data_IF_551600200910
#
_entry.id   IF_551600200910
#
_cell.length_a   1.000
_cell.length_b   1.000
_cell.length_c   1.000
_cell.angle_alpha   90.00
_cell.angle_beta   90.00
_cell.angle_gamma   90.00
#
_symmetry.space_group_name_H-M   'P 1'
#
loop_
_entity.id
_entity.type
_entity.pdbx_description
1 polymer ?
#
# COMPACT_ATOMS: atom_id res chain seq x y z
N UNK A 1 10.86 -4.28 23.97
CA UNK A 1 9.72 -5.71 23.53
C UNK A 1 7.98 -5.25 24.06
N UNK A 2 7.62 -5.15 22.45
CA UNK A 2 6.41 -4.91 23.35
C UNK A 2 5.06 -5.56 24.17
N UNK A 3 5.07 -7.05 24.19
CA UNK A 3 5.21 -7.69 25.34
C UNK A 3 5.52 -7.06 26.81
N UNK A 4 6.75 -6.77 27.16
CA UNK A 4 7.35 -6.32 28.03
C UNK A 4 6.71 -5.09 28.31
N UNK A 5 6.50 -3.94 27.63
CA UNK A 5 5.64 -3.20 27.68
C UNK A 5 4.20 -2.62 28.17
N UNK A 6 3.16 -4.05 27.65
CA UNK A 6 1.99 -4.30 28.14
C UNK A 6 2.18 -5.25 29.34
N UNK A 7 3.13 -5.72 29.67
CA UNK A 7 3.10 -6.38 31.23
C UNK A 7 3.62 -5.33 32.42
N UNK A 8 4.11 -4.63 31.66
CA UNK A 8 4.55 -3.95 32.90
C UNK A 8 3.32 -2.09 33.28
N UNK A 9 2.33 -2.05 32.01
CA UNK A 9 1.23 -1.28 32.30
C UNK A 9 0.60 -2.04 33.41
N UNK A 10 -0.16 -3.20 32.67
CA UNK A 10 -0.89 -4.19 33.43
C UNK A 10 -0.29 -4.62 35.16
N UNK A 11 0.96 -4.74 35.30
CA UNK A 11 1.23 -4.70 36.42
C UNK A 11 1.91 -3.32 37.53
N UNK A 12 1.60 -2.28 36.88
CA UNK A 12 1.96 -0.95 37.49
C UNK A 12 1.26 -0.74 38.56
N UNK A 13 0.64 -1.49 39.48
CA UNK A 13 -0.61 -0.85 40.69
C UNK A 13 -1.74 -0.12 40.27
N UNK A 14 -1.93 0.05 38.71
CA UNK A 14 -2.74 0.63 38.21
C UNK A 14 -4.41 0.17 38.61
N UNK A 15 -4.54 -1.10 38.91
CA UNK A 15 -5.80 -1.85 39.25
C UNK A 15 -5.71 -2.61 40.26
N UNK A 16 -5.46 -2.05 41.31
CA UNK A 16 -6.23 -2.44 42.87
C UNK A 16 -6.79 -3.54 43.51
N UNK A 17 -8.16 -2.97 42.57
CA UNK A 17 -9.33 -3.86 41.97
C UNK A 17 -9.42 -5.07 42.10
N UNK A 18 -8.15 -5.72 40.84
CA UNK A 18 -8.32 -6.45 39.79
C UNK A 18 -8.89 -5.90 38.33
N UNK A 19 -7.97 -6.74 37.29
CA UNK A 19 -7.92 -6.05 35.84
C UNK A 19 -9.11 -7.11 35.00
N UNK A 20 -10.39 -5.83 34.83
CA UNK A 20 -11.16 -6.97 33.62
C UNK A 20 -10.64 -7.51 32.47
N UNK A 21 -11.64 -7.85 31.24
CA UNK A 21 -11.18 -8.23 30.08
C UNK A 21 -10.67 -6.83 29.70
N UNK A 22 -12.13 -5.64 29.91
CA UNK A 22 -12.06 -4.64 28.92
C UNK A 22 -10.48 -3.90 29.62
N UNK A 23 -10.26 -3.81 30.78
CA UNK A 23 -9.19 -2.89 31.33
C UNK A 23 -7.72 -3.30 30.08
N UNK A 24 -8.18 -4.83 29.98
CA UNK A 24 -6.58 -5.56 29.28
C UNK A 24 -6.90 -4.77 27.63
N UNK A 25 -7.75 -5.29 27.32
CA UNK A 25 -8.18 -4.44 25.76
C UNK A 25 -8.12 -2.93 25.85
N UNK A 26 -8.03 -2.18 26.70
CA UNK A 26 -8.23 -0.89 26.94
C UNK A 26 -6.53 -0.52 26.65
N UNK A 27 -5.99 -1.19 27.42
CA UNK A 27 -4.73 -0.99 27.79
C UNK A 27 -3.28 -1.28 26.15
N UNK A 28 -3.84 -2.49 26.09
CA UNK A 28 -3.63 -3.44 24.64
C UNK A 28 -3.88 -2.38 23.48
N UNK A 29 -4.89 -1.40 23.23
CA UNK A 29 -5.45 -0.99 22.46
C UNK A 29 -4.23 0.23 22.50
N UNK A 30 -3.99 1.00 24.18
CA UNK A 30 -3.02 2.10 23.78
C UNK A 30 -2.08 1.71 23.35
N UNK A 31 -1.45 0.85 24.07
CA UNK A 31 -0.25 0.01 23.29
C UNK A 31 0.11 0.05 21.85
N UNK A 32 -1.08 -0.61 20.84
CA UNK A 32 -0.91 -0.41 19.65
C UNK A 32 -1.17 0.90 19.03
N UNK A 33 -1.95 1.91 19.06
CA UNK A 33 -1.62 3.07 19.11
C UNK A 33 -0.64 3.78 18.72
N UNK A 34 0.13 3.56 20.42
CA UNK A 34 1.75 4.04 20.46
C UNK A 34 2.39 3.71 19.36
N UNK A 35 2.45 2.45 18.70
CA UNK A 35 3.29 1.82 18.06
C UNK A 35 2.70 2.40 16.63
N UNK A 36 1.48 2.65 16.14
CA UNK A 36 1.18 2.65 14.77
C UNK A 36 0.72 4.58 14.89
N UNK A 37 0.50 5.28 15.27
CA UNK A 37 0.41 6.74 15.58
C UNK A 37 1.66 7.60 14.42
N UNK A 38 3.43 6.54 15.08
CA UNK A 38 4.16 7.41 13.86
C UNK A 38 4.14 6.97 12.15
N UNK A 39 3.51 6.02 12.13
CA UNK A 39 3.35 5.69 10.79
C UNK A 39 1.79 5.81 10.26
N UNK A 40 0.58 6.57 11.11
CA UNK A 40 -0.38 6.91 10.10
C UNK A 40 -0.01 7.74 9.65
N UNK A 41 0.63 7.75 8.21
CA UNK A 41 0.81 9.23 7.76
C UNK A 41 -0.11 9.39 5.94
N UNK A 42 -0.83 10.15 6.19
CA UNK A 42 -1.42 10.80 4.72
C UNK A 42 -0.25 10.56 3.43
N UNK A 43 -0.77 9.99 2.26
CA UNK A 43 -0.17 10.05 1.18
C UNK A 43 -0.39 11.72 0.36
N UNK A 44 0.25 12.38 0.36
CA UNK A 44 0.72 13.88 -0.24
C UNK A 44 1.06 13.97 -1.30
N UNK A 45 0.30 14.17 -2.59
CA UNK A 45 0.46 14.81 -3.91
C UNK A 45 1.46 16.05 -3.65
N UNK A 46 2.80 15.76 -3.84
CA UNK A 46 3.71 17.20 -4.14
C UNK A 46 4.11 17.17 -5.45
N UNK A 47 4.11 16.71 -6.34
CA UNK A 47 4.47 17.14 -7.24
C UNK A 47 3.03 16.71 -8.80
N UNK A 48 3.18 17.14 -9.69
CA UNK A 48 2.67 17.23 -11.62
C UNK A 48 3.52 16.60 -12.44
N UNK A 49 3.30 15.97 -13.14
CA UNK A 49 2.85 14.58 -12.27
C UNK A 49 3.35 14.01 -11.54
N UNK A 50 2.79 13.48 -10.18
CA UNK A 50 3.12 12.43 -9.00
C UNK A 50 2.91 11.27 -9.12
N UNK A 51 4.09 10.39 -9.38
CA UNK A 51 4.29 9.15 -9.74
C UNK A 51 4.15 8.44 -9.05
N UNK A 52 3.38 7.00 -8.65
CA UNK A 52 3.17 6.20 -7.74
C UNK A 52 3.45 4.92 -8.60
N UNK A 53 4.66 4.27 -8.27
CA UNK A 53 4.29 2.94 -8.33
C UNK A 53 4.03 2.01 -7.43
N UNK A 54 2.98 1.14 -7.63
CA UNK A 54 2.60 0.08 -7.15
C UNK A 54 3.43 -1.48 -7.39
N UNK A 55 3.97 -1.59 -6.12
CA UNK A 55 4.40 -3.35 -5.88
C UNK A 55 3.69 -4.19 -4.84
N UNK A 56 3.76 -5.58 -4.90
CA UNK A 56 3.25 -6.33 -4.34
C UNK A 56 3.23 -7.83 -4.99
N UNK A 57 2.86 -8.51 -4.09
CA UNK A 57 2.83 -10.39 -4.94
C UNK A 57 1.45 -10.36 -5.21
N UNK A 58 1.46 -11.31 -6.60
CA UNK A 58 0.05 -11.54 -7.17
C UNK A 58 -1.12 -11.89 -6.01
N UNK A 59 -2.59 -11.39 -6.87
CA UNK A 59 -3.48 -11.54 -5.50
C UNK A 59 -3.33 -10.78 -3.92
N UNK A 60 -2.76 -9.79 -3.79
CA UNK A 60 -2.56 -8.96 -2.95
C UNK A 60 -3.48 -7.77 -2.62
N UNK A 61 -4.15 -7.74 -4.47
CA UNK A 61 -5.14 -6.75 -4.59
C UNK A 61 -4.28 -5.38 -5.32
N UNK A 62 -3.28 -5.24 -5.76
CA UNK A 62 -2.63 -3.99 -6.45
C UNK A 62 -3.45 -3.52 -7.35
N UNK A 63 -3.75 -3.95 -8.39
CA UNK A 63 -4.90 -3.75 -9.11
C UNK A 63 -6.59 -2.93 -8.87
N UNK A 64 -6.93 -3.73 -7.98
CA UNK A 64 -7.87 -2.95 -7.19
C UNK A 64 -7.23 -1.75 -6.00
N UNK A 65 -6.48 -1.75 -5.29
CA UNK A 65 -5.94 -0.93 -4.74
C UNK A 65 -5.84 0.56 -6.12
N UNK A 66 -5.37 0.41 -7.30
CA UNK A 66 -5.13 1.31 -7.95
C UNK A 66 -6.52 1.92 -8.36
N UNK A 67 -7.30 0.71 -8.66
CA UNK A 67 -9.08 1.83 -9.26
C UNK A 67 -9.43 2.03 -8.25
N UNK A 68 -9.39 1.86 -6.75
CA UNK A 68 -9.61 2.92 -5.53
C UNK A 68 -8.99 3.76 -5.56
N UNK A 69 -7.94 4.05 -5.18
CA UNK A 69 -7.16 5.18 -5.62
C UNK A 69 -7.43 6.03 -6.73
N UNK A 70 -7.33 6.02 -7.57
CA UNK A 70 -8.11 6.53 -9.15
C UNK A 70 -9.47 7.14 -8.81
N UNK A 71 -10.09 6.36 -8.40
CA UNK A 71 -11.21 7.09 -8.01
C UNK A 71 -11.26 8.15 -6.77
N UNK A 72 -10.54 7.84 -5.55
CA UNK A 72 -10.21 8.97 -4.53
C UNK A 72 -9.70 10.13 -5.13
N UNK A 73 -8.93 9.68 -6.06
CA UNK A 73 -8.13 11.44 -6.61
C UNK A 73 -8.82 11.88 -7.70
N UNK A 74 -9.96 11.49 -8.52
CA UNK A 74 -10.82 11.77 -9.37
C UNK A 74 -11.92 12.71 -8.67
N UNK A 75 -12.19 11.92 -7.36
CA UNK A 75 -13.40 12.71 -6.19
C UNK A 75 -12.45 13.93 -5.99
N UNK A 76 -11.20 13.69 -5.99
CA UNK A 76 -10.60 15.07 -5.20
C UNK A 76 -9.94 15.92 -6.70
N UNK A 77 -10.92 15.82 -7.94
CA UNK A 77 -10.54 16.79 -8.90
C UNK A 77 -9.42 16.32 -9.45
N UNK A 78 -7.95 15.35 -9.16
CA UNK A 78 -6.98 15.59 -9.68
C UNK A 78 -7.44 14.63 -11.22
N UNK A 79 -6.57 14.71 -12.13
CA UNK A 79 -6.23 13.96 -13.51
C UNK A 79 -5.69 12.82 -13.18
N UNK A 80 -6.08 11.70 -13.26
CA UNK A 80 -5.51 10.25 -13.41
C UNK A 80 -5.08 9.50 -14.18
N UNK A 81 -3.75 9.13 -14.41
CA UNK A 81 -3.05 8.08 -15.60
C UNK A 81 -3.13 6.51 -15.13
N UNK A 82 -3.21 5.33 -15.55
CA UNK A 82 -3.30 4.16 -15.08
C UNK A 82 -2.41 3.45 -16.44
N UNK A 83 -1.22 3.03 -16.02
CA UNK A 83 -0.62 2.39 -17.13
C UNK A 83 -0.45 0.71 -16.29
N UNK A 84 -0.81 0.06 -17.49
CA UNK A 84 -0.40 -0.98 -17.02
C UNK A 84 0.87 -2.37 -17.18
N UNK A 85 1.74 -2.05 -16.23
CA UNK A 85 3.07 -2.27 -15.79
C UNK A 85 2.91 -3.88 -15.63
N UNK A 86 2.15 -3.89 -15.65
CA UNK A 86 1.86 -5.82 -15.23
C UNK A 86 1.19 -6.63 -16.99
N UNK A 87 2.62 -6.83 -17.89
CA UNK A 87 2.30 -6.93 -19.22
C UNK A 87 2.43 -8.29 -19.09
N UNK A 88 2.66 -9.35 -18.47
CA UNK A 88 2.76 -10.78 -18.70
C UNK A 88 1.30 -11.05 -18.10
N UNK A 89 0.45 -10.53 -17.68
CA UNK A 89 -0.93 -11.18 -17.27
C UNK A 89 -2.07 -10.00 -17.88
N UNK A 90 -2.72 -10.85 -19.05
CA UNK A 90 -3.22 -10.39 -19.73
C UNK A 90 -4.85 -9.74 -19.02
N UNK A 91 -5.14 -10.22 -18.16
CA UNK A 91 -6.41 -10.44 -17.20
C UNK A 91 -5.96 -8.99 -16.33
N UNK A 92 -4.60 -8.80 -15.81
CA UNK A 92 -4.58 -7.68 -14.94
C UNK A 92 -4.17 -6.45 -15.90
N UNK A 93 -4.40 -6.46 -17.21
CA UNK A 93 -4.35 -5.17 -18.20
C UNK A 93 -5.82 -5.36 -18.52
N UNK A 94 -6.89 -5.76 -18.61
CA UNK A 94 -8.01 -5.78 -19.20
C UNK A 94 -8.67 -5.07 -17.78
N UNK A 95 -8.57 -5.71 -16.64
CA UNK A 95 -8.99 -4.94 -15.14
C UNK A 95 -8.21 -3.66 -14.98
N UNK A 96 -7.29 -3.15 -15.63
CA UNK A 96 -7.16 -2.08 -15.37
C UNK A 96 -7.70 -1.44 -16.44
N UNK A 97 -8.11 -1.62 -17.70
CA UNK A 97 -8.86 -0.56 -18.35
C UNK A 97 -9.58 -0.31 -18.21
N UNK A 98 -10.95 -1.53 -17.37
CA UNK A 98 -12.35 -1.38 -16.82
C UNK A 98 -12.20 -0.48 -15.73
N UNK A 99 -10.89 -0.66 -14.89
CA UNK A 99 -10.83 0.78 -13.98
C UNK A 99 -10.93 1.89 -13.92
N UNK A 100 -10.02 2.28 -15.08
CA UNK A 100 -9.93 3.12 -15.85
C UNK A 100 -11.58 3.96 -16.57
N UNK A 101 -12.02 3.42 -17.16
CA UNK A 101 -12.96 3.91 -17.93
C UNK A 101 -14.45 4.38 -16.65
N UNK A 102 -14.02 3.09 -15.38
CA UNK A 102 -14.93 3.16 -14.56
C UNK A 102 -14.59 4.54 -13.39
N UNK A 103 -13.72 4.56 -13.45
CA UNK A 103 -13.02 6.19 -12.97
C UNK A 103 -12.94 7.24 -13.43
N UNK A 104 -12.92 7.60 -14.88
CA UNK A 104 -12.56 8.27 -15.83
C UNK A 104 -11.36 8.50 -15.97
N UNK A 105 -10.21 8.12 -15.52
CA UNK A 105 -8.93 8.18 -15.52
C UNK A 105 -8.61 7.41 -16.83
N UNK A 106 -7.21 8.16 -17.38
CA UNK A 106 -6.53 7.47 -18.94
C UNK A 106 -6.32 6.64 -18.74
N UNK A 107 -5.95 5.60 -19.50
CA UNK A 107 -5.06 3.60 -19.31
C UNK A 107 -3.95 4.47 -20.82
N UNK A 108 -3.03 3.95 -20.10
CA UNK A 108 -1.14 3.12 -21.21
C UNK A 108 -1.43 1.73 -20.89
N UNK A 109 -1.05 0.91 -21.94
CA UNK A 109 -1.21 -0.23 -22.22
C UNK A 109 -0.90 -0.51 -23.46
N UNK A 110 -0.61 -1.67 -23.34
CA UNK A 110 0.58 -2.42 -24.94
C UNK A 110 -0.12 -3.80 -25.08
N UNK A 111 0.49 -4.46 -25.52
CA UNK A 111 0.61 -6.06 -25.78
C UNK A 111 0.91 -6.96 -24.66
N UNK A 112 0.37 -8.17 -24.19
CA UNK A 112 0.89 -8.81 -23.46
C UNK A 112 2.84 -8.97 -23.66
N UNK A 113 3.03 -8.87 -22.91
CA UNK A 113 4.51 -9.02 -22.93
C UNK A 113 5.67 -8.10 -23.62
N UNK A 114 5.19 -7.25 -23.68
CA UNK A 114 5.88 -5.44 -23.67
C UNK A 114 6.72 -5.13 -22.32
N UNK A 115 7.71 -4.52 -22.93
CA UNK A 115 8.52 -4.10 -21.62
C UNK A 115 7.63 -2.94 -20.85
N UNK A 116 7.54 -3.22 -19.24
CA UNK A 116 7.42 -2.33 -18.63
C UNK A 116 7.75 -1.30 -18.41
N UNK A 117 9.28 -0.99 -18.18
CA UNK A 117 10.19 -0.23 -18.21
C UNK A 117 10.02 0.93 -19.17
N UNK A 118 9.66 0.53 -20.52
CA UNK A 118 9.21 1.39 -21.78
C UNK A 118 8.24 2.05 -21.65
N UNK A 119 7.20 1.15 -21.30
CA UNK A 119 5.87 1.52 -20.99
C UNK A 119 5.77 2.70 -19.93
N UNK A 120 6.57 2.50 -19.25
CA UNK A 120 6.19 3.27 -17.98
C UNK A 120 7.21 5.23 -18.28
N UNK A 121 8.21 4.50 -19.15
CA UNK A 121 8.76 5.68 -19.56
C UNK A 121 7.79 6.80 -20.47
N UNK A 122 7.16 6.11 -21.33
CA UNK A 122 6.45 7.05 -23.00
C UNK A 122 5.04 6.94 -21.73
N UNK A 123 4.75 6.82 -20.48
CA UNK A 123 3.62 7.26 -20.03
C UNK A 123 4.05 8.14 -19.12
N UNK A 124 4.74 8.58 -18.75
CA UNK A 124 5.48 9.99 -17.82
C UNK A 124 5.51 10.68 -18.48
N UNK A 125 6.22 10.50 -19.56
CA UNK A 125 6.39 11.82 -20.84
C UNK A 125 4.60 12.04 -21.37
N UNK A 126 4.26 11.25 -21.64
CA UNK A 126 2.95 11.57 -21.88
C UNK A 126 1.81 12.43 -21.09
N UNK A 127 2.63 12.21 -20.06
CA UNK A 127 1.32 12.58 -18.41
C UNK A 127 1.97 13.88 -18.30
N UNK A 128 3.48 14.31 -18.29
CA UNK A 128 4.15 15.19 -18.54
C UNK A 128 3.26 16.42 -19.72
N UNK A 129 3.09 16.09 -20.62
CA UNK A 129 2.40 17.13 -21.99
C UNK A 129 1.21 17.57 -21.62
N UNK A 130 0.33 16.04 -21.06
CA UNK A 130 -1.20 16.62 -20.84
C UNK A 130 -1.37 16.91 -19.82
N UNK A 131 -0.24 17.17 -18.92
CA UNK A 131 -0.38 18.16 -17.33
C UNK A 131 -1.37 17.37 -16.33
N UNK A 132 -1.31 15.89 -16.50
CA UNK A 132 -1.67 14.90 -15.53
C UNK A 132 -1.49 14.88 -14.14
N UNK A 133 -2.49 14.92 -13.20
CA UNK A 133 -1.94 15.10 -11.97
C UNK A 133 -0.84 13.94 -11.63
N UNK A 134 -1.88 12.47 -11.56
CA UNK A 134 -1.02 11.57 -10.74
C UNK A 134 -1.12 10.32 -11.99
N UNK A 135 -0.25 9.86 -12.18
CA UNK A 135 0.56 8.41 -12.81
C UNK A 135 0.44 7.40 -11.76
N UNK A 136 -0.43 6.59 -11.85
CA UNK A 136 -0.53 5.01 -11.04
C UNK A 136 0.49 3.79 -11.84
N UNK A 137 1.49 3.42 -11.78
CA UNK A 137 2.19 2.59 -12.59
C UNK A 137 1.86 1.21 -11.74
N UNK A 138 1.00 0.20 -12.13
CA UNK A 138 0.94 -1.57 -11.73
C UNK A 138 2.08 -1.94 -12.25
N UNK A 139 2.43 -3.04 -11.24
CA UNK A 139 3.84 -3.96 -11.50
C UNK A 139 3.12 -5.44 -11.98
N UNK A 140 3.92 -6.16 -12.38
CA UNK A 140 4.28 -7.88 -11.83
C UNK A 140 4.58 -8.21 -10.32
N UNK A 141 4.05 -9.20 -9.95
CA UNK A 141 4.07 -9.76 -8.97
C UNK A 141 4.12 -11.20 -8.98
N UNK A 142 5.06 -11.47 -9.82
CA UNK A 142 5.28 -13.41 -9.82
C UNK A 142 6.40 -13.17 -8.66
N UNK A 143 6.53 -13.34 -7.68
CA UNK A 143 7.63 -13.74 -6.69
C UNK A 143 7.89 -14.74 -6.42
N UNK A 144 7.58 -15.81 -7.07
CA UNK A 144 8.35 -17.24 -7.71
C UNK A 144 9.46 -17.30 -8.47
N UNK A 145 9.55 -16.34 -9.64
CA UNK A 145 10.83 -15.87 -10.21
C UNK A 145 11.19 -14.70 -9.53
N UNK A 146 11.71 -13.86 -8.24
CA UNK A 146 12.18 -13.40 -7.50
C UNK A 146 13.24 -12.44 -8.23
N UNK A 147 14.14 -13.28 -8.55
CA UNK A 147 15.60 -12.46 -9.26
C UNK A 147 14.85 -11.55 -10.66
N UNK A 148 13.96 -12.56 -11.26
CA UNK A 148 13.74 -11.61 -12.22
C UNK A 148 12.53 -10.55 -12.01
N UNK A 149 11.51 -10.79 -11.08
CA UNK A 149 10.47 -9.53 -10.33
C UNK A 149 11.49 -8.69 -10.08
N UNK A 150 13.12 -8.62 -9.19
CA UNK A 150 13.48 -7.72 -8.57
C UNK A 150 14.09 -7.04 -9.42
N UNK A 151 14.23 -7.64 -10.94
CA UNK A 151 15.38 -6.74 -11.87
C UNK A 151 14.67 -6.12 -12.73
N UNK A 152 13.63 -6.28 -12.78
CA UNK A 152 12.25 -5.55 -13.58
C UNK A 152 12.06 -4.21 -12.87
N UNK A 153 11.84 -4.15 -11.27
CA UNK A 153 11.17 -3.34 -10.71
C UNK A 153 12.19 -2.34 -10.66
N UNK A 154 13.80 -2.69 -10.70
CA UNK A 154 14.76 -1.65 -10.60
C UNK A 154 14.92 -0.82 -12.03
N UNK A 155 14.91 -1.89 -13.00
CA UNK A 155 15.03 -1.44 -14.41
C UNK A 155 13.89 -0.13 -14.54
N UNK A 156 12.51 -0.54 -14.06
CA UNK A 156 11.35 0.37 -14.37
C UNK A 156 11.83 1.92 -13.25
N UNK A 157 12.04 1.89 -11.98
CA UNK A 157 12.93 2.82 -11.36
C UNK A 157 13.49 3.59 -11.92
N UNK A 158 14.92 2.54 -12.52
CA UNK A 158 15.95 3.35 -13.18
C UNK A 158 15.42 4.19 -14.71
N UNK A 159 15.03 3.66 -15.16
CA UNK A 159 14.31 4.15 -16.28
C UNK A 159 13.36 5.24 -15.92
N UNK A 160 12.04 5.69 -15.18
CA UNK A 160 11.15 6.46 -14.61
C UNK A 160 12.26 7.86 -14.37
N UNK A 161 13.27 7.73 -13.73
CA UNK A 161 14.61 8.62 -12.94
C UNK A 161 14.81 9.43 -14.42
N UNK A 162 15.15 8.63 -15.36
CA UNK A 162 15.55 9.22 -17.43
C UNK A 162 14.49 10.78 -17.19
N UNK A 163 13.28 9.54 -17.29
CA UNK A 163 12.00 11.12 -17.60
C UNK A 163 11.52 12.11 -16.43
N UNK A 164 11.84 11.77 -15.59
CA UNK A 164 11.63 12.48 -14.07
C UNK A 164 12.15 12.40 -13.14
N UNK A 165 13.58 12.75 -12.55
CA UNK A 165 14.19 12.25 -11.43
C UNK A 165 13.85 12.10 -10.56
N UNK A 166 12.97 12.74 -10.14
CA UNK A 166 12.34 12.87 -8.85
C UNK A 166 11.10 11.33 -8.66
N UNK A 167 10.71 10.88 -9.85
CA UNK A 167 9.90 9.91 -9.95
C UNK A 167 11.18 8.46 -9.59
N UNK A 168 10.17 7.75 -9.06
CA UNK A 168 8.86 7.43 -8.67
C UNK A 168 8.76 8.45 -6.98
N UNK A 169 7.50 9.13 -7.01
CA UNK A 169 7.06 10.19 -5.93
C UNK A 169 7.07 9.17 -4.75
N UNK A 170 6.57 8.14 -5.16
CA UNK A 170 6.04 7.43 -3.97
C UNK A 170 6.15 5.90 -4.57
N UNK A 171 6.29 4.89 -3.85
CA UNK A 171 6.22 3.40 -4.04
C UNK A 171 5.96 2.84 -2.79
N UNK A 172 4.54 2.48 -2.94
CA UNK A 172 3.65 1.83 -2.38
C UNK A 172 3.89 0.26 -2.63
N UNK A 173 3.83 -0.71 -1.37
CA UNK A 173 3.61 -2.20 -1.14
C UNK A 173 2.55 -2.31 -0.81
N UNK A 174 1.65 -3.19 -1.57
CA UNK A 174 0.00 -3.86 -1.24
C UNK A 174 0.38 -5.04 -0.45
N UNK A 175 0.07 -5.49 0.56
CA UNK A 175 0.31 -6.16 1.23
C UNK A 175 -0.88 -6.62 1.50
N UNK A 176 -1.54 -8.22 1.76
CA UNK A 176 -2.47 -8.70 2.16
C UNK A 176 -2.41 -9.59 3.58
N UNK A 177 -3.67 -8.75 4.67
CA UNK A 177 -3.28 -9.74 5.85
C UNK A 177 -3.11 -11.13 5.92
N UNK A 178 -3.79 -11.49 5.42
CA UNK A 178 -4.38 -13.08 5.40
C UNK A 178 -3.33 -14.28 5.06
N UNK A 179 -1.83 -13.18 4.89
CA UNK A 179 -0.85 -14.11 4.74
C UNK A 179 0.22 -14.15 5.40
N UNK A 180 0.07 -13.51 6.66
CA UNK A 180 0.83 -13.40 8.53
C UNK A 180 1.98 -12.95 8.19
N UNK A 181 3.24 -13.59 8.87
CA UNK A 181 4.28 -13.64 8.49
C UNK A 181 5.33 -13.43 7.43
N UNK A 182 4.47 -13.70 6.54
CA UNK A 182 5.31 -13.87 5.34
C UNK A 182 5.38 -12.30 4.50
N UNK A 183 4.11 -11.50 5.10
CA UNK A 183 4.31 -9.90 4.88
C UNK A 183 5.58 -9.17 5.56
N UNK A 184 5.91 -9.54 6.31
CA UNK A 184 7.43 -9.27 6.77
C UNK A 184 8.42 -9.26 5.84
N UNK A 185 8.80 -10.99 5.07
CA UNK A 185 9.49 -10.45 4.58
C UNK A 185 9.41 -10.07 2.86
N UNK A 186 8.22 -9.85 2.47
CA UNK A 186 8.10 -9.33 1.43
C UNK A 186 7.97 -7.68 1.76
N UNK A 187 7.92 -7.50 2.69
CA UNK A 187 8.28 -5.62 2.89
C UNK A 187 9.92 -5.62 2.86
N UNK A 188 10.42 -6.54 3.26
CA UNK A 188 12.14 -6.38 2.97
C UNK A 188 12.53 -6.41 2.03
N UNK A 189 12.48 -7.11 1.07
CA UNK A 189 12.37 -8.15 -0.16
C UNK A 189 12.25 -6.61 -0.82
N UNK A 190 10.84 -6.09 -1.27
CA UNK A 190 10.34 -5.12 -2.26
C UNK A 190 10.73 -3.73 -1.55
N UNK A 191 11.03 -3.53 -0.25
CA UNK A 191 11.91 -2.26 0.15
C UNK A 191 12.97 -2.23 -0.28
N UNK A 192 14.03 -3.16 -0.30
CA UNK A 192 15.37 -3.01 -0.67
C UNK A 192 15.89 -2.62 -2.18
N UNK A 193 14.73 -3.07 -2.91
CA UNK A 193 15.08 -3.75 -4.44
C UNK A 193 14.40 -2.22 -4.82
N UNK A 194 13.20 -1.43 -4.44
CA UNK A 194 12.10 -0.83 -5.19
C UNK A 194 12.17 0.75 -4.23
N UNK A 195 12.54 0.68 -3.52
CA UNK A 195 12.54 1.93 -2.32
C UNK A 195 11.50 1.98 -1.52
N UNK A 196 10.56 0.61 -0.96
CA UNK A 196 9.04 0.84 -0.35
C UNK A 196 8.97 2.29 0.07
N UNK A 197 7.79 3.47 0.13
CA UNK A 197 7.74 4.66 0.67
C UNK A 197 7.01 4.23 1.59
N UNK A 198 5.64 3.87 1.19
CA UNK A 198 4.35 3.55 2.08
C UNK A 198 3.64 1.82 2.03
N UNK A 199 3.04 1.58 2.99
CA UNK A 199 2.12 0.72 2.54
C UNK A 199 0.68 0.38 2.78
N UNK A 200 -0.11 -0.33 1.92
CA UNK A 200 -1.55 -0.37 1.78
C UNK A 200 -1.59 -2.02 2.19
N UNK A 201 -2.52 -2.14 3.65
CA UNK A 201 -2.59 -3.25 4.03
C UNK A 201 -4.16 -3.18 3.26
N UNK A 202 -3.76 -4.90 2.37
CA UNK A 202 -5.78 -5.46 2.39
C UNK A 202 -6.30 -6.33 2.96
N UNK A 203 -7.58 -6.83 2.92
CA UNK A 203 -8.18 -7.84 3.58
C UNK A 203 -8.24 -7.81 5.25
N UNK A 204 -8.59 -6.64 5.56
CA UNK A 204 -8.37 -6.17 7.38
C UNK A 204 -9.53 -6.47 7.90
N UNK A 205 -10.56 -7.20 6.88
CA UNK A 205 -11.96 -6.90 7.11
C UNK A 205 -12.24 -8.29 8.71
N UNK A 206 -11.10 -8.74 9.52
CA UNK A 206 -11.17 -9.43 10.56
C UNK A 206 -9.91 -9.15 11.61
N UNK A 207 -10.61 -8.96 13.21
CA UNK A 207 -9.70 -8.34 14.10
C UNK A 207 -8.26 -9.39 14.21
N UNK A 208 -8.51 -10.13 14.13
CA UNK A 208 -7.29 -11.81 14.23
C UNK A 208 -6.16 -11.10 12.86
N UNK A 209 -6.38 -11.02 11.67
CA UNK A 209 -5.34 -9.87 10.57
C UNK A 209 -4.44 -8.67 11.25
N UNK A 210 -5.31 -7.94 12.16
CA UNK A 210 -4.11 -6.60 12.24
C UNK A 210 -3.22 -6.75 13.08
N UNK A 211 -2.53 -7.94 13.67
CA UNK A 211 -1.50 -7.96 14.57
C UNK A 211 -0.53 -8.13 13.51
N UNK A 212 -0.40 -8.43 12.17
CA UNK A 212 0.76 -8.54 11.58
C UNK A 212 1.16 -6.92 11.23
N UNK A 213 0.56 -6.59 10.89
CA UNK A 213 0.39 -4.98 10.45
C UNK A 213 1.35 -4.10 11.69
N UNK A 214 0.80 -4.53 12.98
CA UNK A 214 1.58 -3.94 14.28
C UNK A 214 3.24 -3.98 13.83
N UNK A 215 3.11 -5.34 13.94
CA UNK A 215 4.72 -5.80 13.88
C UNK A 215 5.51 -5.86 12.55
N UNK A 216 4.74 -5.12 11.43
CA UNK A 216 5.20 -4.64 10.17
C UNK A 216 5.90 -2.93 11.03
N UNK A 217 4.99 -2.29 11.17
CA UNK A 217 4.70 -0.81 11.84
C UNK A 217 6.16 -0.42 13.32
N UNK A 218 6.14 -1.44 13.33
CA UNK A 218 7.15 -1.80 15.07
C UNK A 218 8.79 -1.89 14.20
N UNK A 219 8.95 -2.73 13.16
CA UNK A 219 10.05 -3.44 12.56
C UNK A 219 10.47 -2.47 11.48
N UNK A 220 9.59 -1.85 10.61
CA UNK A 220 9.97 -1.35 9.60
C UNK A 220 10.07 0.58 9.56
N UNK A 221 9.27 0.91 10.44
CA UNK A 221 8.37 2.30 10.70
C UNK A 221 8.47 3.19 8.99
N UNK A 222 7.73 2.21 8.36
CA UNK A 222 7.40 2.59 6.93
C UNK A 222 5.81 3.31 7.04
N UNK A 223 5.54 4.45 6.53
CA UNK A 223 4.03 4.78 6.61
C UNK A 223 3.02 3.88 6.07
N UNK A 224 1.98 3.55 6.69
CA UNK A 224 0.61 2.91 6.31
C UNK A 224 -0.56 4.19 5.85
N UNK A 225 -0.36 4.15 4.68
CA UNK A 225 -1.23 5.14 3.85
C UNK A 225 -3.03 4.75 3.72
N UNK A 226 -3.33 3.68 3.72
CA UNK A 226 -4.36 2.83 3.43
C UNK A 226 -4.85 1.60 4.23
N UNK A 227 -5.64 1.08 4.59
CA UNK A 227 -6.64 0.12 4.55
C UNK A 227 -7.74 -0.53 3.59
N UNK A 228 -7.39 -1.56 3.09
CA UNK A 228 -8.62 -1.97 2.47
C UNK A 228 -9.55 -3.10 3.64
N UNK A 229 -10.65 -2.52 3.63
CA UNK A 229 -11.79 -3.04 4.92
C UNK A 229 -12.87 -3.65 4.21
N UNK A 230 -12.64 -3.62 2.34
CA UNK A 230 -13.89 -4.63 2.08
C UNK A 230 -13.65 -4.48 -0.03
N UNK A 231 -14.72 -4.99 -0.37
CA UNK A 231 -14.42 -5.16 -1.67
C UNK A 231 -15.05 -3.69 -2.82
N UNK A 232 -15.80 -2.80 -2.47
CA UNK A 232 -16.39 -1.65 -2.48
C UNK A 232 -15.09 -0.88 -2.94
N UNK A 233 -15.23 0.32 -4.15
CA UNK A 233 -15.04 1.18 -4.48
C UNK A 233 -14.30 2.14 -3.48
N UNK A 234 -15.17 2.48 -2.12
CA UNK A 234 -14.92 3.16 -1.33
C UNK A 234 -14.75 2.35 0.09
N UNK A 235 -14.13 1.30 -0.18
CA UNK A 235 -13.50 0.15 1.00
C UNK A 235 -12.04 0.48 1.06
N UNK A 236 -11.29 1.55 0.42
CA UNK A 236 -9.85 2.12 0.69
C UNK A 236 -9.93 3.23 1.81
N UNK A 237 -9.66 3.11 2.85
CA UNK A 237 -10.10 4.14 4.02
C UNK A 237 -8.54 4.76 4.41
N UNK A 238 -8.29 5.91 4.90
CA UNK A 238 -7.22 6.25 5.36
C UNK A 238 -7.20 5.79 6.48
N UNK A 239 -5.72 5.42 7.09
CA UNK A 239 -4.99 5.01 8.06
C UNK A 239 -5.52 5.63 9.25
N UNK A 240 -6.31 5.59 10.52
CA UNK A 240 -5.81 5.74 12.16
C UNK A 240 -5.62 5.42 12.92
N UNK A 241 -5.08 5.50 13.38
CA UNK A 241 -3.81 4.20 14.29
C UNK A 241 -4.80 4.45 15.41
N UNK A 242 -5.47 5.24 16.08
CA UNK A 242 -6.81 5.11 17.02
C UNK A 242 -7.75 3.79 16.69
N UNK A 243 -8.24 4.18 15.66
CA UNK A 243 -9.77 3.44 15.22
C UNK A 243 -8.87 1.74 14.87
N UNK A 244 -7.61 1.81 14.31
CA UNK A 244 -7.49 0.21 14.00
C UNK A 244 -6.81 -0.09 15.13
N UNK A 245 -6.35 0.30 16.30
CA UNK A 245 -5.93 -0.03 17.33
C UNK A 245 -6.94 -0.22 17.90
N UNK A 246 -8.20 -0.04 18.58
CA UNK A 246 -9.60 -0.55 19.17
C UNK A 246 -9.71 -2.02 18.26
N UNK A 247 -9.96 -1.72 16.77
CA UNK A 247 -10.90 -2.73 16.10
C UNK A 247 -9.78 -4.18 16.05
N UNK A 248 -8.48 -3.78 16.27
CA UNK A 248 -7.73 -5.03 16.46
C UNK A 248 -8.27 -5.93 17.98
N UNK A 249 -8.23 -5.04 19.08
CA UNK A 249 -8.60 -5.60 20.03
C UNK A 249 -9.98 -6.08 20.52
N UNK A 250 -11.02 -5.72 19.68
CA UNK A 250 -12.72 -5.96 19.71
C UNK A 250 -12.72 -4.85 20.81
N UNK A 251 -12.67 -3.45 20.84
CA UNK A 251 -13.02 -2.68 21.08
C UNK A 251 -13.82 -2.02 20.14
N UNK A 252 -15.30 -1.49 20.21
CA UNK A 252 -16.01 -0.42 19.67
C UNK A 252 -15.75 1.16 19.42
#
# INVERSE_FOLDING_TARGET
DFAQRIASVLGGGRFEKGISPEDVRNVLAGEIEKVMAPVAKPLEVTARPFVILVSGVNGSGKTTTIGKLAAKFRTEGKSVMLVAGDTFRAAAIDQLKIWAERTGASVIAREPGSDPASLAFDAINSAKAQGVDVVLVDTAGRLQNRAELMSELEKIVRVMRKVEPTAPHAVLLVLDATVGQNALSQVEIFGKTAGVTGLVMTKLDGTARGGILVAIADRFKLPVHFIGVGEGVDDLAPFTARDFARAVVGLE
#
